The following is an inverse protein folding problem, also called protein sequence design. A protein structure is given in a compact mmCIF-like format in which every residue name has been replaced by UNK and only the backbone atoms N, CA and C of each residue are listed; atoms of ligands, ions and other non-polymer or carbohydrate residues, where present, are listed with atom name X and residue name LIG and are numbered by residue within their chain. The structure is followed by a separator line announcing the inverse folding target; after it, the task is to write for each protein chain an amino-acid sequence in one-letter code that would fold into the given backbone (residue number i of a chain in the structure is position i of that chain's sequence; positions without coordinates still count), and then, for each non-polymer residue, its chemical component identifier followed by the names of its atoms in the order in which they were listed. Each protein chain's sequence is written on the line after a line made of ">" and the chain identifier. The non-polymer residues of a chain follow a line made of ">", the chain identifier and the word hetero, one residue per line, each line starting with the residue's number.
data_IF_348099084462
#
_entry.id   IF_348099084462
#
_cell.length_a   1.000
_cell.length_b   1.000
_cell.length_c   1.000
_cell.angle_alpha   90.00
_cell.angle_beta   90.00
_cell.angle_gamma   90.00
#
_symmetry.space_group_name_H-M   'P 1'
#
loop_
_entity.id
_entity.type
_entity.pdbx_description
1 polymer ?
#
# COMPACT_ATOMS: atom_id res chain seq x y z
N UNK A 1 76.61 -15.83 8.07
CA UNK A 1 75.36 -15.79 8.94
C UNK A 1 74.71 -14.97 7.66
N UNK A 2 73.46 -15.34 7.32
CA UNK A 2 73.29 -15.69 5.60
C UNK A 2 71.82 -14.57 5.79
N UNK A 3 71.53 -13.08 4.82
CA UNK A 3 71.16 -12.37 4.87
C UNK A 3 69.90 -12.79 4.00
N UNK A 4 69.34 -13.70 3.73
CA UNK A 4 68.23 -14.62 3.14
C UNK A 4 67.11 -15.15 3.70
N UNK A 5 66.86 -14.90 4.96
CA UNK A 5 65.83 -15.75 5.74
C UNK A 5 64.23 -14.26 6.13
N UNK A 6 64.81 -13.51 5.18
CA UNK A 6 63.94 -12.15 5.82
C UNK A 6 62.77 -11.86 4.78
N UNK A 7 63.28 -12.46 3.60
CA UNK A 7 62.60 -11.85 1.97
C UNK A 7 61.34 -13.03 1.95
N UNK A 8 61.06 -14.04 2.47
CA UNK A 8 60.00 -15.26 2.07
C UNK A 8 58.68 -14.38 3.32
N UNK A 9 58.70 -13.43 4.03
CA UNK A 9 57.42 -13.20 5.17
C UNK A 9 56.58 -12.66 4.76
N UNK A 10 56.58 -11.08 3.42
CA UNK A 10 55.94 -10.81 2.83
C UNK A 10 54.85 -11.00 2.18
N UNK A 11 54.57 -11.90 1.24
CA UNK A 11 54.08 -12.49 0.30
C UNK A 11 52.73 -13.12 1.06
N UNK A 12 53.11 -13.78 2.42
CA UNK A 12 52.07 -14.18 3.26
C UNK A 12 50.66 -13.36 3.98
N UNK A 13 50.89 -11.39 3.70
CA UNK A 13 50.12 -10.86 4.62
C UNK A 13 49.31 -10.11 3.29
N UNK A 14 49.39 -9.91 2.36
CA UNK A 14 48.70 -9.66 1.07
C UNK A 14 47.18 -10.43 0.97
N UNK A 15 47.16 -11.74 1.33
CA UNK A 15 46.43 -12.29 1.04
C UNK A 15 45.05 -12.63 1.70
N UNK A 16 45.70 -12.88 3.08
CA UNK A 16 44.41 -12.49 3.73
C UNK A 16 43.94 -11.07 4.08
N UNK A 17 44.00 -10.03 3.43
CA UNK A 17 43.21 -8.32 3.43
C UNK A 17 42.20 -8.79 1.82
N UNK A 18 42.70 -9.41 0.91
CA UNK A 18 41.65 -9.71 -0.08
C UNK A 18 40.34 -10.79 0.01
N UNK A 19 40.97 -12.27 0.54
CA UNK A 19 39.94 -12.84 1.67
C UNK A 19 38.89 -12.29 2.15
N UNK A 20 39.31 -11.00 3.05
CA UNK A 20 38.06 -10.46 4.24
C UNK A 20 37.08 -9.74 3.16
N UNK A 21 37.72 -8.96 2.37
CA UNK A 21 37.02 -7.75 1.54
C UNK A 21 35.84 -9.04 0.65
N UNK A 22 36.01 -10.21 0.35
CA UNK A 22 35.21 -11.34 -0.29
C UNK A 22 34.38 -11.79 0.80
N UNK A 23 34.62 -12.08 1.68
CA UNK A 23 33.46 -12.44 2.90
C UNK A 23 32.35 -11.26 3.39
N UNK A 24 33.07 -10.30 3.63
CA UNK A 24 32.47 -9.11 3.78
C UNK A 24 31.40 -8.27 3.22
N UNK A 25 31.85 -8.86 1.76
CA UNK A 25 30.69 -8.56 0.36
C UNK A 25 29.25 -9.93 0.61
N UNK A 26 30.28 -10.73 0.80
CA UNK A 26 28.59 -11.89 0.54
C UNK A 26 28.01 -11.80 1.74
N UNK A 27 28.51 -11.64 3.22
CA UNK A 27 27.89 -11.56 4.23
C UNK A 27 26.73 -10.24 4.46
N UNK A 28 27.05 -9.43 3.53
CA UNK A 28 26.12 -7.81 3.44
C UNK A 28 24.97 -8.22 2.57
N UNK A 29 25.11 -9.16 1.50
CA UNK A 29 23.82 -9.35 0.99
C UNK A 29 22.54 -10.41 2.03
N UNK A 30 23.52 -10.93 2.81
CA UNK A 30 22.53 -11.74 3.61
C UNK A 30 21.89 -10.90 4.39
N UNK A 31 22.69 -10.08 5.36
CA UNK A 31 22.24 -8.81 6.70
C UNK A 31 21.27 -7.79 5.58
N UNK A 32 21.97 -7.35 4.45
CA UNK A 32 20.23 -7.28 3.53
C UNK A 32 19.27 -7.94 2.94
N UNK A 33 19.03 -8.25 3.37
CA UNK A 33 17.74 -9.42 2.97
C UNK A 33 17.30 -9.56 4.44
N UNK A 34 18.07 -9.15 5.58
CA UNK A 34 17.25 -9.55 6.92
C UNK A 34 16.58 -8.80 7.12
N UNK A 35 17.41 -6.72 6.70
CA UNK A 35 16.73 -5.97 6.65
C UNK A 35 15.52 -5.57 6.10
N UNK A 36 15.50 -5.62 4.98
CA UNK A 36 14.63 -5.65 4.17
C UNK A 36 13.15 -6.00 4.86
N UNK A 37 13.70 -7.72 5.10
CA UNK A 37 12.55 -8.44 5.72
C UNK A 37 11.75 -8.13 6.42
N UNK A 38 12.30 -7.11 7.63
CA UNK A 38 12.01 -6.88 8.71
C UNK A 38 10.97 -5.61 8.63
N UNK A 39 11.80 -4.71 7.25
CA UNK A 39 10.65 -3.16 6.84
C UNK A 39 9.79 -3.87 5.84
N UNK A 40 9.86 -5.16 5.28
CA UNK A 40 8.36 -5.58 4.92
C UNK A 40 7.45 -6.11 6.07
N UNK A 41 7.45 -6.58 6.66
CA UNK A 41 6.73 -7.29 8.15
C UNK A 41 6.03 -5.93 8.77
N UNK A 42 7.18 -4.59 8.98
CA UNK A 42 6.70 -3.44 9.07
C UNK A 42 5.66 -2.49 8.52
N UNK A 43 5.75 -2.84 7.40
CA UNK A 43 5.01 -2.64 6.15
C UNK A 43 4.11 -2.68 6.03
N UNK A 44 3.74 -4.17 6.09
CA UNK A 44 2.68 -5.22 6.05
C UNK A 44 1.82 -4.81 7.26
N UNK A 45 2.54 -4.78 8.56
CA UNK A 45 1.29 -5.08 9.37
C UNK A 45 0.65 -3.30 9.71
N UNK A 46 1.43 -2.35 9.49
CA UNK A 46 0.92 -0.58 9.00
C UNK A 46 -0.04 -0.93 7.73
N UNK A 47 0.11 -1.59 6.90
CA UNK A 47 -0.47 -1.65 6.43
C UNK A 47 -2.19 -2.28 6.49
N UNK A 48 -1.88 -3.05 6.99
CA UNK A 48 -3.32 -3.68 7.86
C UNK A 48 -3.92 -2.90 8.73
N UNK A 49 -3.12 -2.04 9.11
CA UNK A 49 -3.74 -1.21 10.53
C UNK A 49 -4.68 -0.07 9.53
N UNK A 50 -3.63 0.49 8.44
CA UNK A 50 -4.06 1.51 7.70
C UNK A 50 -5.68 1.25 6.71
N UNK A 51 -5.89 -0.10 6.63
CA UNK A 51 -6.78 -1.15 5.86
C UNK A 51 -7.94 -0.57 6.40
N UNK A 52 -7.75 -1.62 8.19
CA UNK A 52 -8.74 -1.49 9.21
C UNK A 52 -8.95 0.50 9.32
N UNK A 53 -8.33 1.15 9.09
CA UNK A 53 -8.74 3.05 9.38
C UNK A 53 -9.85 2.78 8.22
N UNK A 54 -9.12 2.77 7.47
CA UNK A 54 -10.04 2.80 5.84
C UNK A 54 -11.45 2.18 6.11
N UNK A 55 -11.84 1.19 6.28
CA UNK A 55 -12.90 0.55 6.42
C UNK A 55 -13.54 1.22 7.57
N UNK A 56 -13.28 1.50 8.73
CA UNK A 56 -13.78 2.18 9.94
C UNK A 56 -14.34 3.87 9.02
N UNK A 57 -13.07 4.29 8.66
CA UNK A 57 -13.68 5.60 7.47
C UNK A 57 -14.62 5.41 6.87
N UNK A 58 -14.83 4.27 6.15
CA UNK A 58 -15.90 3.93 5.00
C UNK A 58 -17.61 3.71 5.57
N UNK A 59 -17.25 2.88 6.32
CA UNK A 59 -18.48 2.55 7.30
C UNK A 59 -18.70 3.68 7.91
N UNK A 60 -18.29 5.10 8.83
CA UNK A 60 -18.81 6.07 9.33
C UNK A 60 -19.54 6.81 8.18
N UNK A 61 -18.59 7.17 7.04
CA UNK A 61 -19.09 7.84 5.59
C UNK A 61 -20.97 7.27 5.34
N UNK A 62 -20.60 6.05 5.64
CA UNK A 62 -21.93 5.03 5.11
C UNK A 62 -23.29 5.43 6.30
N UNK A 63 -23.24 5.31 7.36
CA UNK A 63 -23.89 6.32 8.20
C UNK A 63 -24.56 7.41 8.11
N UNK A 64 -23.40 8.75 7.62
CA UNK A 64 -23.62 9.79 7.35
C UNK A 64 -24.51 9.60 6.05
N UNK A 65 -24.08 9.04 5.37
CA UNK A 65 -25.01 8.77 4.23
C UNK A 65 -26.30 8.73 4.71
N UNK A 66 -26.68 7.57 5.23
CA UNK A 66 -28.51 7.13 5.97
C UNK A 66 -28.58 8.24 6.21
N UNK A 67 -28.19 8.85 6.81
CA UNK A 67 -28.69 10.12 7.81
C UNK A 67 -29.20 11.50 6.60
N UNK A 68 -28.30 11.53 6.05
CA UNK A 68 -28.26 12.83 4.99
C UNK A 68 -29.69 11.65 4.03
N UNK A 69 -29.94 10.99 3.47
CA UNK A 69 -30.69 10.30 2.84
C UNK A 69 -32.48 11.03 3.39
N UNK A 70 -32.20 10.11 4.87
CA UNK A 70 -33.59 11.02 5.89
C UNK A 70 -34.49 12.44 5.81
N UNK A 71 -32.85 13.15 5.84
CA UNK A 71 -33.05 14.32 5.83
C UNK A 71 -33.50 14.75 4.30
N UNK A 72 -32.70 14.78 3.11
CA UNK A 72 -33.43 15.30 2.13
C UNK A 72 -34.68 14.59 1.80
N UNK A 73 -35.02 13.10 1.88
CA UNK A 73 -36.47 12.98 1.86
C UNK A 73 -37.41 13.87 2.59
N UNK A 74 -37.13 14.31 4.04
CA UNK A 74 -37.54 15.07 4.82
C UNK A 74 -37.90 16.39 3.72
N UNK A 75 -36.78 17.43 3.73
CA UNK A 75 -36.57 18.64 2.81
C UNK A 75 -37.31 18.22 1.81
N UNK A 76 -37.87 17.48 1.09
CA UNK A 76 -38.71 16.66 -0.21
C UNK A 76 -40.42 16.94 0.21
N UNK A 77 -40.64 16.45 1.17
CA UNK A 77 -41.76 16.62 1.80
C UNK A 77 -42.22 18.01 2.36
N UNK A 78 -41.09 18.82 2.99
CA UNK A 78 -41.09 20.15 3.57
C UNK A 78 -41.37 21.10 2.08
N UNK A 79 -41.05 20.83 0.57
CA UNK A 79 -40.99 21.36 -0.07
C UNK A 79 -39.96 22.35 -1.01
N UNK A 80 -38.66 21.90 0.39
CA UNK A 80 -37.49 22.68 0.25
C UNK A 80 -36.17 21.96 -0.77
N UNK A 81 -36.27 22.39 -1.77
CA UNK A 81 -35.84 21.57 -3.15
C UNK A 81 -34.27 21.89 -2.91
N UNK A 82 -33.94 23.29 -2.86
CA UNK A 82 -32.62 23.72 -2.56
C UNK A 82 -31.86 22.94 -1.41
N UNK A 83 -32.31 22.99 -0.50
CA UNK A 83 -31.84 21.98 1.18
C UNK A 83 -32.08 20.70 0.66
N UNK A 84 -33.01 20.04 -0.17
CA UNK A 84 -32.79 18.72 -0.85
C UNK A 84 -31.63 18.55 -1.81
N UNK A 85 -31.18 19.45 -2.65
CA UNK A 85 -29.88 19.54 -3.75
C UNK A 85 -29.08 19.09 -2.43
N UNK A 86 -28.90 20.41 -1.91
CA UNK A 86 -27.72 20.34 -1.58
C UNK A 86 -26.98 19.06 -0.36
N UNK A 87 -28.42 18.32 0.20
CA UNK A 87 -28.15 16.93 1.07
C UNK A 87 -27.77 16.45 0.46
N UNK A 88 -28.66 15.92 -1.04
CA UNK A 88 -27.84 14.80 -2.19
C UNK A 88 -27.13 15.10 -2.40
N UNK A 89 -26.14 16.48 -2.78
CA UNK A 89 -24.86 16.86 -3.24
C UNK A 89 -24.02 15.98 -1.89
N UNK A 90 -24.16 16.41 -1.30
CA UNK A 90 -23.25 15.91 0.00
C UNK A 90 -23.23 14.46 0.17
N UNK A 91 -24.12 13.52 -0.22
CA UNK A 91 -24.16 12.40 -0.21
C UNK A 91 -23.13 11.92 -1.70
N UNK A 92 -23.68 12.47 -2.40
CA UNK A 92 -22.54 12.09 -3.97
C UNK A 92 -21.07 12.48 -3.23
N UNK A 93 -20.73 13.51 -2.78
CA UNK A 93 -19.23 13.62 -2.31
C UNK A 93 -19.09 12.68 -1.45
N UNK A 94 -19.81 12.05 -0.18
CA UNK A 94 -19.41 10.78 0.30
C UNK A 94 -19.58 9.66 -0.07
N UNK A 95 -20.44 9.13 -1.00
CA UNK A 95 -20.06 8.21 -2.07
C UNK A 95 -19.50 7.95 -2.89
N UNK A 96 -18.47 8.98 -3.42
CA UNK A 96 -17.41 9.25 -4.29
C UNK A 96 -15.78 8.90 -3.33
N UNK A 97 -15.90 9.51 -2.06
CA UNK A 97 -14.82 9.24 -1.27
C UNK A 97 -15.19 7.90 -0.47
N UNK A 98 -16.70 6.96 -0.61
CA UNK A 98 -16.13 5.78 -0.26
C UNK A 98 -15.49 4.59 -1.46
N UNK A 99 -16.35 5.09 -2.36
CA UNK A 99 -15.65 4.25 -3.67
C UNK A 99 -14.08 4.68 -3.68
N UNK A 100 -13.23 5.62 -3.42
CA UNK A 100 -11.99 6.35 -3.57
C UNK A 100 -11.33 5.10 -2.24
N UNK A 101 -11.93 5.33 -0.87
CA UNK A 101 -11.25 4.65 -0.05
C UNK A 101 -11.45 3.14 -0.57
N UNK A 102 -12.30 2.69 -1.20
CA UNK A 102 -12.32 0.84 -1.46
C UNK A 102 -11.18 0.65 -2.66
N UNK A 103 -11.26 1.80 -3.76
CA UNK A 103 -10.06 1.64 -4.97
C UNK A 103 -8.42 1.59 -4.14
N UNK A 104 -8.41 2.45 -3.11
CA UNK A 104 -7.35 2.48 -2.01
C UNK A 104 -7.09 1.37 -1.48
N UNK A 105 -7.66 0.41 -0.89
CA UNK A 105 -8.06 -0.71 -0.40
C UNK A 105 -7.43 -2.32 -1.02
N UNK A 106 -7.82 -1.88 -2.52
CA UNK A 106 -7.51 -2.59 -3.63
C UNK A 106 -5.99 -2.61 -3.76
N UNK A 107 -5.74 -1.16 -4.41
CA UNK A 107 -4.61 -1.18 -4.81
C UNK A 107 -3.31 -1.41 -3.89
N UNK A 108 -3.70 -1.21 -2.71
CA UNK A 108 -2.66 -1.35 -1.38
C UNK A 108 -3.01 -3.03 -1.12
N UNK A 109 -4.10 -4.27 -1.33
CA UNK A 109 -3.63 -5.43 -1.25
C UNK A 109 -3.15 -6.06 -2.33
N UNK A 110 -3.21 -5.22 -3.54
CA UNK A 110 -2.09 -5.99 -4.70
C UNK A 110 -0.72 -5.74 -4.73
N UNK A 111 -0.74 -4.25 -4.15
CA UNK A 111 0.78 -4.58 -3.96
C UNK A 111 1.59 -5.35 -2.53
N UNK A 112 0.93 -5.47 -1.46
CA UNK A 112 0.97 -6.59 -0.85
C UNK A 112 1.54 -8.03 -1.32
N UNK A 113 0.23 -8.42 -2.61
CA UNK A 113 0.33 -9.52 -2.80
C UNK A 113 1.45 -9.66 -3.72
N UNK A 114 1.92 -8.78 -4.22
CA UNK A 114 3.62 -8.78 -5.12
C UNK A 114 4.76 -8.72 -4.15
N UNK A 115 4.38 -8.14 -3.32
CA UNK A 115 5.68 -8.22 -2.09
C UNK A 115 5.93 -9.12 -1.86
N UNK A 116 4.75 -10.32 -1.11
CA UNK A 116 5.02 -11.25 -0.66
C UNK A 116 5.95 -12.12 -2.01
N UNK A 117 5.25 -12.35 -2.87
CA UNK A 117 5.81 -12.60 -4.32
C UNK A 117 7.37 -12.42 -4.04
N UNK A 118 7.60 -11.09 -4.31
CA UNK A 118 8.87 -10.93 -4.38
C UNK A 118 9.76 -12.07 -3.61
N UNK A 119 9.45 -11.45 -1.72
CA UNK A 119 10.24 -11.81 -0.89
C UNK A 119 10.33 -13.20 -0.79
N UNK A 120 9.11 -13.86 -1.09
CA UNK A 120 9.28 -15.41 -1.20
C UNK A 120 10.72 -15.97 -2.63
N UNK A 121 10.40 -14.88 -3.45
CA UNK A 121 11.84 -15.14 -4.62
C UNK A 121 13.23 -14.89 -4.45
N UNK A 122 13.08 -14.05 -3.31
CA UNK A 122 13.95 -13.62 -2.43
C UNK A 122 14.89 -14.48 -1.54
N UNK A 123 14.18 -15.30 -0.75
CA UNK A 123 14.21 -16.44 0.01
C UNK A 123 15.22 -17.60 -0.45
N UNK A 124 13.95 -17.77 -1.87
CA UNK A 124 14.67 -19.49 -2.50
C UNK A 124 15.97 -18.88 -2.91
N UNK A 125 16.14 -17.72 -3.76
CA UNK A 125 17.47 -17.39 -4.02
C UNK A 125 18.30 -17.13 -2.95
N UNK A 126 18.67 -17.04 -1.76
CA UNK A 126 19.02 -16.74 -0.54
C UNK A 126 19.22 -18.06 0.25
N UNK A 127 18.40 -19.45 -0.36
CA UNK A 127 18.56 -20.68 0.34
C UNK A 127 19.67 -21.06 -0.73
N UNK A 128 19.25 -20.85 -2.03
CA UNK A 128 20.22 -21.50 -3.27
C UNK A 128 21.94 -20.97 -3.11
N UNK A 129 21.88 -19.41 -2.37
CA UNK A 129 23.32 -19.20 -2.55
C UNK A 129 24.32 -19.57 -0.99
N UNK A 130 23.44 -19.93 -0.09
CA UNK A 130 23.95 -20.55 0.73
C UNK A 130 24.49 -22.04 0.97
N UNK A 131 23.69 -22.83 0.15
CA UNK A 131 23.81 -24.02 -0.58
C UNK A 131 25.21 -24.35 -1.53
N UNK A 132 24.97 -23.33 -2.62
CA UNK A 132 25.89 -23.05 -3.53
C UNK A 132 27.51 -22.67 -2.67
N UNK A 133 27.60 -21.91 -1.51
CA UNK A 133 28.59 -21.53 -0.60
C UNK A 133 29.30 -22.59 -0.06
N UNK A 134 28.12 -23.65 0.46
CA UNK A 134 28.71 -24.57 1.35
C UNK A 134 29.08 -26.02 -0.22
N UNK A 135 28.47 -25.99 -0.72
CA UNK A 135 29.22 -26.91 -1.82
C UNK A 135 30.91 -26.35 -2.43
N UNK A 136 30.79 -25.22 -2.60
CA UNK A 136 32.32 -24.80 -3.08
C UNK A 136 32.90 -24.89 -1.95
N UNK A 137 32.88 -24.61 -0.77
CA UNK A 137 33.87 -24.86 0.30
C UNK A 137 33.83 -25.95 0.44
N UNK A 138 33.61 -27.19 0.46
CA UNK A 138 33.41 -28.97 0.45
C UNK A 138 33.84 -28.76 -0.61
N UNK A 139 33.96 -28.49 -2.32
CA UNK A 139 34.69 -29.25 -3.16
C UNK A 139 36.34 -28.55 -2.99
N UNK A 140 36.38 -27.92 -2.23
CA UNK A 140 38.30 -27.49 -2.37
C UNK A 140 37.95 -27.05 -3.87
N UNK A 141 37.30 -26.45 -4.60
CA UNK A 141 37.88 -25.89 -5.93
C UNK A 141 38.87 -24.58 -5.89
N UNK A 142 39.74 -24.22 -6.63
CA UNK A 142 40.37 -23.45 -6.78
C UNK A 142 39.45 -21.70 -6.36
N UNK A 143 40.37 -21.30 -5.50
CA UNK A 143 39.80 -20.24 -4.94
C UNK A 143 39.19 -19.18 -6.09
N UNK A 144 39.52 -18.72 -7.63
CA UNK A 144 39.19 -18.00 -8.52
C UNK A 144 37.75 -18.40 -9.11
N UNK A 145 37.75 -19.82 -9.62
CA UNK A 145 36.75 -20.58 -9.81
C UNK A 145 35.27 -20.12 -8.78
N UNK A 146 35.65 -20.23 -7.51
CA UNK A 146 34.03 -20.40 -6.33
C UNK A 146 34.42 -19.31 -6.45
N UNK A 147 35.06 -18.17 -6.38
CA UNK A 147 34.44 -16.47 -6.33
C UNK A 147 34.18 -16.07 -7.38
N UNK A 148 34.43 -16.36 -8.48
CA UNK A 148 33.21 -15.55 -9.96
C UNK A 148 32.02 -16.35 -10.19
N UNK A 149 31.81 -17.46 -9.56
CA UNK A 149 30.50 -18.29 -9.11
C UNK A 149 29.75 -17.68 -8.41
N UNK A 150 30.29 -17.21 -6.88
CA UNK A 150 29.54 -16.60 -5.82
C UNK A 150 28.87 -14.69 -6.54
N UNK A 151 30.23 -14.14 -7.38
CA UNK A 151 29.85 -12.87 -8.13
C UNK A 151 28.86 -12.94 -8.62
N UNK A 152 28.60 -13.66 -9.44
CA UNK A 152 27.54 -13.97 -10.75
C UNK A 152 26.30 -14.65 -9.76
N UNK A 153 26.13 -15.18 -8.83
CA UNK A 153 25.23 -15.65 -7.76
C UNK A 153 24.86 -14.01 -7.01
N UNK A 154 25.67 -13.18 -6.73
CA UNK A 154 25.39 -12.07 -5.93
C UNK A 154 24.55 -11.45 -6.71
N UNK A 155 25.31 -10.95 -7.83
CA UNK A 155 24.83 -10.05 -8.89
C UNK A 155 23.19 -10.33 -9.06
N UNK A 156 22.76 -11.74 -9.53
CA UNK A 156 21.31 -12.24 -9.70
C UNK A 156 20.51 -11.87 -8.39
N UNK A 157 21.29 -11.79 -7.19
CA UNK A 157 20.59 -11.85 -5.86
C UNK A 157 20.80 -10.27 -5.79
N UNK A 158 21.47 -9.07 -5.86
CA UNK A 158 20.93 -7.67 -5.80
C UNK A 158 20.34 -7.29 -6.86
N UNK A 159 19.42 -7.99 -7.67
CA UNK A 159 18.62 -7.45 -8.85
C UNK A 159 17.20 -8.10 -8.31
N UNK A 160 17.21 -8.91 -7.55
CA UNK A 160 16.02 -9.03 -6.55
C UNK A 160 15.61 -8.00 -5.04
N UNK A 161 17.08 -7.77 -4.86
CA UNK A 161 17.00 -6.93 -3.74
C UNK A 161 16.64 -5.56 -3.79
N UNK A 162 16.86 -5.30 -5.15
CA UNK A 162 16.91 -3.67 -5.88
C UNK A 162 15.08 -3.92 -6.22
N UNK A 163 15.15 -4.78 -7.03
CA UNK A 163 13.26 -5.22 -6.98
C UNK A 163 12.54 -5.06 -5.77
N UNK A 164 12.62 -6.07 -5.19
CA UNK A 164 11.98 -5.39 -3.22
C UNK A 164 11.93 -4.35 -2.82
N UNK A 165 13.18 -3.21 -3.23
CA UNK A 165 13.13 -2.49 -2.50
C UNK A 165 12.18 -1.63 -3.20
N UNK A 166 12.48 -1.06 -4.66
CA UNK A 166 11.31 -0.48 -5.29
C UNK A 166 10.12 -1.02 -4.89
N UNK A 167 9.97 -1.87 -5.02
CA UNK A 167 8.16 -2.16 -4.63
C UNK A 167 8.08 -2.10 -3.11
N UNK A 168 8.59 -1.92 -2.15
CA UNK A 168 8.74 -1.27 -0.61
C UNK A 168 8.50 0.21 -0.56
N UNK A 169 9.40 0.79 -1.92
CA UNK A 169 9.10 2.50 -1.72
C UNK A 169 7.34 2.61 -2.53
N UNK A 170 7.42 1.74 -3.82
CA UNK A 170 5.44 2.17 -4.03
C UNK A 170 4.93 1.92 -3.13
N UNK A 171 4.76 0.60 -2.36
CA UNK A 171 3.97 0.29 -0.82
C UNK A 171 4.04 1.70 0.28
N UNK A 172 5.06 2.24 0.30
CA UNK A 172 4.82 3.08 1.26
C UNK A 172 4.05 4.84 0.20
N UNK A 173 4.31 4.84 -1.04
CA UNK A 173 4.10 6.05 -1.90
C UNK A 173 2.25 5.73 -1.61
N UNK A 174 2.03 4.19 -2.24
CA UNK A 174 0.33 4.18 -2.08
C UNK A 174 0.15 4.35 -0.13
N UNK A 175 0.38 3.96 0.83
CA UNK A 175 0.34 4.09 1.91
C UNK A 175 0.30 5.56 2.48
N UNK A 176 1.30 6.22 2.18
CA UNK A 176 0.86 8.10 2.01
C UNK A 176 -0.13 8.68 1.63
N UNK A 177 -0.75 8.14 0.44
CA UNK A 177 -1.84 8.92 -0.83
C UNK A 177 -2.93 8.15 0.25
N UNK A 178 -3.49 6.91 0.59
CA UNK A 178 -4.60 6.17 1.35
C UNK A 178 -4.35 6.99 2.93
N UNK A 179 -3.24 7.34 3.45
CA UNK A 179 -3.48 7.84 4.98
C UNK A 179 -3.96 9.67 4.34
N UNK A 180 -3.92 10.23 3.24
CA UNK A 180 -4.21 11.45 2.91
C UNK A 180 -6.14 11.14 2.63
N UNK A 181 -6.24 10.00 2.04
CA UNK A 181 -7.89 9.93 1.59
C UNK A 181 -8.34 9.66 3.13
N UNK A 182 -7.87 8.37 3.79
CA UNK A 182 -8.46 8.67 5.66
C UNK A 182 -8.67 9.93 5.89
N UNK A 183 -7.87 11.08 5.83
CA UNK A 183 -8.19 11.91 6.56
C UNK A 183 -8.90 12.82 5.79
N UNK A 184 -8.67 12.56 4.33
CA UNK A 184 -10.52 13.54 3.89
C UNK A 184 -12.04 12.91 4.12
N UNK A 185 -11.78 11.69 4.01
CA UNK A 185 -12.38 10.91 4.56
C UNK A 185 -13.28 11.39 6.33
N UNK A 186 -12.39 11.87 6.66
CA UNK A 186 -12.46 11.95 8.29
C UNK A 186 -13.30 13.24 8.34
N UNK A 187 -12.12 14.55 7.69
CA UNK A 187 -12.52 15.53 7.89
C UNK A 187 -14.01 15.77 7.24
N UNK A 188 -14.38 14.92 5.73
CA UNK A 188 -15.44 15.04 5.47
C UNK A 188 -16.77 14.81 6.33
N UNK A 189 -16.73 13.65 6.90
CA UNK A 189 -17.93 13.05 8.04
C UNK A 189 -18.04 14.06 9.02
N UNK A 190 -16.72 14.44 9.40
CA UNK A 190 -16.78 15.69 10.49
C UNK A 190 -18.16 17.01 9.69
N UNK A 191 -17.62 17.23 8.69
CA UNK A 191 -17.89 18.77 8.12
C UNK A 191 -19.62 18.48 7.94
N UNK A 192 -20.11 17.17 7.62
CA UNK A 192 -21.13 16.85 7.43
C UNK A 192 -22.24 16.71 8.56
N UNK A 193 -21.83 16.86 9.61
CA UNK A 193 -21.98 16.56 11.24
C UNK A 193 -23.31 17.41 10.84
N UNK A 194 -23.02 18.82 10.78
CA UNK A 194 -24.27 20.11 10.65
C UNK A 194 -25.34 20.30 9.70
N UNK A 195 -26.17 21.03 9.61
CA UNK A 195 -27.64 20.97 9.06
C UNK A 195 -27.26 21.65 7.37
N UNK A 196 -28.03 21.45 6.53
CA UNK A 196 -27.37 21.68 5.19
C UNK A 196 -27.77 23.24 5.43
N UNK A 197 -27.36 24.43 5.03
CA UNK A 197 -27.79 25.61 4.17
C UNK A 197 -27.06 25.43 2.67
N UNK A 198 -28.04 26.83 2.36
CA UNK A 198 -27.57 26.57 1.10
C UNK A 198 -25.78 26.21 0.67
N UNK A 199 -25.68 24.52 -0.12
CA UNK A 199 -24.29 24.51 -0.43
C UNK A 199 -24.71 24.76 -2.28
N UNK A 200 -23.33 25.68 -2.29
CA UNK A 200 -23.12 26.28 -3.89
C UNK A 200 -22.95 24.31 -4.39
N UNK A 201 -23.29 23.95 -5.80
CA UNK A 201 -23.27 22.76 -6.50
C UNK A 201 -22.24 23.11 -7.51
N UNK A 202 -21.63 22.85 -7.53
CA UNK A 202 -20.62 22.97 -8.69
C UNK A 202 -21.39 22.26 -10.33
N UNK A 203 -21.23 23.44 -11.41
CA UNK A 203 -21.42 22.66 -12.57
C UNK A 203 -21.82 20.92 -13.11
N UNK A 204 -20.24 20.59 -12.55
CA UNK A 204 -19.93 19.02 -13.35
C UNK A 204 -21.29 18.10 -12.20
N UNK A 205 -21.56 18.71 -10.81
CA UNK A 205 -22.50 17.74 -10.20
C UNK A 205 -23.59 17.93 -10.03
N UNK A 206 -24.49 19.12 -10.93
CA UNK A 206 -25.55 19.61 -10.94
C UNK A 206 -26.26 19.09 -11.58
N UNK A 207 -26.15 18.18 -12.65
CA UNK A 207 -26.98 17.16 -13.13
C UNK A 207 -27.20 16.08 -12.61
N UNK A 208 -26.21 15.19 -11.99
CA UNK A 208 -25.93 14.32 -11.24
C UNK A 208 -27.57 14.33 -9.75
N UNK A 209 -27.23 15.45 -9.33
CA UNK A 209 -28.07 16.21 -8.41
C UNK A 209 -29.40 16.36 -8.99
N UNK A 210 -29.39 16.90 -9.42
CA UNK A 210 -30.79 17.09 -10.25
C UNK A 210 -31.72 16.00 -10.75
N UNK A 211 -30.71 14.75 -11.41
CA UNK A 211 -31.57 13.68 -11.52
C UNK A 211 -32.29 12.88 -10.35
N UNK A 212 -30.79 12.90 -9.36
CA UNK A 212 -31.42 12.23 -8.39
C UNK A 212 -31.94 12.86 -7.38
N UNK A 213 -32.59 13.99 -7.15
CA UNK A 213 -34.00 14.58 -6.68
C UNK A 213 -34.92 14.36 -7.41
N UNK A 214 -34.76 14.42 -8.46
CA UNK A 214 -36.53 13.88 -9.52
C UNK A 214 -36.77 12.54 -9.07
N UNK A 215 -35.68 11.57 -9.58
CA UNK A 215 -36.54 10.28 -8.88
C UNK A 215 -36.48 9.92 -7.54
N UNK A 216 -36.37 10.80 -6.21
CA UNK A 216 -36.70 10.84 -4.98
C UNK A 216 -37.81 11.43 -4.86
N UNK A 217 -38.25 12.40 -5.72
CA UNK A 217 -39.42 13.27 -5.57
C UNK A 217 -41.12 12.34 -6.33
N UNK A 218 -39.94 11.17 -7.13
CA UNK A 218 -40.72 10.56 -7.42
C UNK A 218 -41.32 9.03 -6.48
N UNK A 219 -40.44 8.50 -6.05
CA UNK A 219 -40.38 8.33 -4.99
C UNK A 219 -41.25 8.54 -4.27
N UNK A 220 -41.08 9.41 -3.63
CA UNK A 220 -41.67 10.20 -2.38
C UNK A 220 -43.72 10.13 -3.15
N UNK A 221 -44.11 10.61 -4.35
CA UNK A 221 -45.04 10.80 -4.83
C UNK A 221 -45.87 9.45 -5.06
N UNK A 222 -44.84 8.03 -5.29
CA UNK A 222 -45.32 7.16 -5.41
C UNK A 222 -45.73 6.66 -3.60
N UNK A 223 -45.17 6.59 -2.78
CA UNK A 223 -45.39 6.48 -1.45
C UNK A 223 -47.43 7.59 -0.85
N UNK A 224 -47.33 8.96 -1.23
CA UNK A 224 -48.25 9.78 -1.18
C UNK A 224 -49.52 9.03 -2.01
N UNK A 225 -49.74 8.28 -2.94
CA UNK A 225 -50.90 7.46 -3.45
C UNK A 225 -51.95 7.03 -2.49
N UNK A 226 -52.94 7.07 -2.03
CA UNK A 226 -53.73 6.15 -1.14
C UNK A 226 -54.04 4.76 -1.76
N UNK A 227 -53.00 3.74 -0.85
CA UNK A 227 -53.58 2.82 -1.90
C UNK A 227 -54.90 1.69 -1.39
N UNK A 228 -55.32 1.38 -2.77
CA UNK A 228 -57.20 1.08 -2.75
C UNK A 228 -57.14 0.02 -1.87
N UNK A 229 -58.17 0.02 -0.84
CA UNK A 229 -58.54 -0.60 0.35
C UNK A 229 -59.14 -1.75 -0.45
N UNK A 230 -58.75 -2.95 -0.31
CA UNK A 230 -59.64 -4.19 -0.97
C UNK A 230 -60.68 -4.32 -0.47
#
# INVERSE_FOLDING_TARGET
>A
MGLFSRLTASIRARSKRWTAGQTDTQDYSVQSYETLRAEVKEAVESEESLKAEMLVQASRLNQCLHRQDELAADAVREGQDKKAAGLIYRRLLMSRQIGLLRSKIDAITAERVRLDRLLSRLKLKIQAFRDERKSLETRHLPHDVASIRMREAMAGMGEELTSVRYAIDRAKAKATEARISCETARRLAAGYALPAGDVDIPDQDMEPVASALKRLKAEMKYYDRPHPQR
#
